data_IF_679254806395
#
_entry.id   IF_679254806395
#
_cell.length_a   1.000
_cell.length_b   1.000
_cell.length_c   1.000
_cell.angle_alpha   90.00
_cell.angle_beta   90.00
_cell.angle_gamma   90.00
#
_symmetry.space_group_name_H-M   'P 1'
#
loop_
_entity.id
_entity.type
_entity.pdbx_description
1 polymer ?
#
# COMPACT_ATOMS: atom_id res chain seq x y z
N UNK A 1 -4.95 24.38 14.74
CA UNK A 1 -5.24 25.35 13.45
C UNK A 1 -5.76 24.10 12.70
N UNK A 2 -7.16 24.57 12.09
CA UNK A 2 -7.38 23.47 11.12
C UNK A 2 -7.47 24.32 9.81
N UNK A 3 -7.16 23.11 9.14
CA UNK A 3 -6.57 23.56 7.56
C UNK A 3 -8.06 23.01 6.67
N UNK A 4 -8.32 24.16 5.98
CA UNK A 4 -9.57 24.24 5.24
C UNK A 4 -9.61 23.09 4.38
N UNK A 5 -10.75 22.23 3.88
CA UNK A 5 -10.48 20.92 2.92
C UNK A 5 -9.74 21.39 1.65
N UNK A 6 -9.89 22.31 1.39
CA UNK A 6 -9.07 22.98 -0.08
C UNK A 6 -7.92 23.09 0.26
N UNK A 7 -6.85 23.67 1.00
CA UNK A 7 -6.01 23.70 1.33
C UNK A 7 -5.04 21.85 2.12
N UNK A 8 -5.74 21.49 2.71
CA UNK A 8 -5.23 19.89 2.55
C UNK A 8 -5.57 19.36 1.30
N UNK A 9 -6.05 19.50 0.23
CA UNK A 9 -5.97 18.75 -1.04
C UNK A 9 -5.13 19.81 -2.08
N UNK A 10 -4.98 20.86 -1.63
CA UNK A 10 -3.51 21.10 -2.38
C UNK A 10 -2.42 21.07 -1.87
N UNK A 11 -2.25 20.91 -0.60
CA UNK A 11 -1.04 20.15 0.05
C UNK A 11 -0.82 18.93 -0.17
N UNK A 12 -1.62 18.40 -0.28
CA UNK A 12 -1.84 16.37 -0.67
C UNK A 12 -0.89 16.52 -2.20
N UNK A 13 -1.81 16.72 -2.87
CA UNK A 13 -1.45 17.29 -4.87
C UNK A 13 -0.06 17.29 -4.71
N UNK A 14 0.42 18.97 -4.27
CA UNK A 14 1.81 18.99 -4.23
C UNK A 14 2.88 18.35 -3.87
N UNK A 15 2.75 17.55 -2.91
CA UNK A 15 3.60 16.23 -2.26
C UNK A 15 3.48 15.12 -3.16
N UNK A 16 2.30 14.45 -3.50
CA UNK A 16 2.03 13.60 -4.71
C UNK A 16 2.74 14.20 -5.60
N UNK A 17 2.88 15.34 -6.54
CA UNK A 17 2.96 15.70 -7.85
C UNK A 17 4.50 15.54 -7.36
N UNK A 18 5.27 16.24 -6.58
CA UNK A 18 6.95 16.35 -5.84
C UNK A 18 7.13 14.76 -5.80
N UNK A 19 6.54 14.06 -5.27
CA UNK A 19 7.02 12.35 -5.36
C UNK A 19 7.07 11.86 -6.84
N UNK A 20 5.89 12.47 -7.54
CA UNK A 20 6.03 11.50 -9.04
C UNK A 20 7.01 12.32 -9.77
N UNK A 21 7.43 13.59 -9.65
CA UNK A 21 8.34 14.17 -10.47
C UNK A 21 10.07 13.57 -9.96
N UNK A 22 9.93 13.39 -8.55
CA UNK A 22 10.99 12.82 -8.02
C UNK A 22 11.19 11.39 -8.73
N UNK A 23 10.42 10.54 -8.66
CA UNK A 23 10.66 9.00 -9.35
C UNK A 23 10.51 8.81 -10.69
N UNK A 24 10.05 10.58 -11.40
CA UNK A 24 10.15 10.35 -13.15
C UNK A 24 11.70 11.18 -13.57
N UNK A 25 12.15 11.86 -12.76
CA UNK A 25 12.94 13.07 -12.78
C UNK A 25 14.10 12.96 -11.94
N UNK A 26 14.03 12.87 -11.08
CA UNK A 26 14.95 12.87 -9.51
C UNK A 26 16.03 11.59 -9.53
N UNK A 27 15.66 10.57 -10.43
CA UNK A 27 16.73 9.71 -10.67
C UNK A 27 17.46 10.05 -12.10
N UNK A 28 18.91 10.95 -11.26
CA UNK A 28 19.64 10.88 -12.43
C UNK A 28 20.26 9.46 -13.41
N UNK A 29 19.62 9.40 -14.69
CA UNK A 29 20.53 8.93 -15.43
C UNK A 29 21.63 9.32 -15.70
N UNK A 30 22.61 9.05 -16.28
CA UNK A 30 23.72 9.53 -17.21
C UNK A 30 22.85 9.68 -18.47
N UNK A 31 23.02 11.01 -18.99
CA UNK A 31 22.66 11.06 -20.29
C UNK A 31 23.65 10.11 -21.55
N UNK A 32 23.06 9.54 -22.84
CA UNK A 32 23.82 8.89 -23.46
C UNK A 32 24.79 9.65 -23.78
N UNK A 33 25.67 9.49 -24.57
CA UNK A 33 27.09 10.26 -24.71
C UNK A 33 26.50 11.42 -26.00
N UNK A 34 26.32 12.73 -26.01
CA UNK A 34 25.71 13.23 -26.86
C UNK A 34 27.37 13.97 -27.49
N UNK A 35 27.25 13.29 -28.79
CA UNK A 35 28.46 14.03 -29.60
C UNK A 35 28.01 14.98 -30.58
N UNK A 36 29.30 15.93 -30.31
CA UNK A 36 28.98 17.12 -31.98
C UNK A 36 28.97 16.63 -32.80
N UNK A 37 28.26 17.04 -33.76
CA UNK A 37 28.56 16.82 -35.36
C UNK A 37 29.34 16.98 -36.16
N UNK A 38 30.19 18.19 -35.91
CA UNK A 38 30.73 18.43 -36.21
C UNK A 38 32.51 17.62 -35.95
N UNK A 39 32.56 16.98 -35.30
CA UNK A 39 33.54 15.45 -34.76
C UNK A 39 32.75 14.21 -35.56
N UNK A 40 31.55 13.98 -35.26
CA UNK A 40 30.71 12.60 -36.35
C UNK A 40 31.31 13.30 -37.79
N UNK A 41 31.41 14.35 -38.36
CA UNK A 41 31.77 14.39 -40.21
C UNK A 41 33.03 14.30 -40.30
N UNK A 42 33.72 14.47 -39.01
CA UNK A 42 35.38 14.08 -38.75
C UNK A 42 36.00 12.35 -39.06
N UNK A 43 34.91 11.40 -39.22
CA UNK A 43 34.96 10.52 -39.03
C UNK A 43 35.99 10.27 -38.07
N UNK A 44 35.84 10.54 -36.90
CA UNK A 44 36.85 10.07 -36.01
C UNK A 44 36.66 9.46 -35.03
N UNK A 45 36.87 8.27 -34.58
CA UNK A 45 36.36 6.64 -33.66
C UNK A 45 36.43 7.66 -31.83
N UNK A 46 35.44 7.72 -31.80
CA UNK A 46 35.50 8.13 -30.70
C UNK A 46 35.33 6.94 -29.33
N UNK A 47 36.40 6.64 -28.59
CA UNK A 47 35.96 5.56 -27.85
C UNK A 47 35.46 6.33 -26.46
N UNK A 48 34.95 5.99 -25.90
CA UNK A 48 34.89 6.17 -24.87
C UNK A 48 35.47 5.70 -23.30
N UNK A 49 36.13 6.28 -22.99
CA UNK A 49 37.09 5.22 -21.75
C UNK A 49 36.84 4.65 -20.93
N UNK A 50 35.08 4.49 -20.69
CA UNK A 50 34.63 3.35 -19.76
C UNK A 50 34.00 1.89 -20.65
N UNK A 51 34.01 2.20 -21.88
CA UNK A 51 34.17 1.43 -23.17
C UNK A 51 35.24 -0.13 -22.97
N UNK A 52 36.18 0.48 -22.93
CA UNK A 52 36.70 -0.75 -22.51
C UNK A 52 36.66 -1.65 -21.11
N UNK A 53 35.98 -0.92 -20.22
CA UNK A 53 35.79 -1.51 -18.90
C UNK A 53 33.91 -2.71 -19.54
N UNK A 54 33.46 -1.51 -20.15
CA UNK A 54 31.99 -2.16 -20.64
C UNK A 54 32.19 -3.36 -21.93
N UNK A 55 33.69 -3.52 -22.02
CA UNK A 55 34.12 -4.78 -23.61
C UNK A 55 33.41 -5.95 -22.87
N UNK A 56 32.40 -6.20 -23.18
CA UNK A 56 31.16 -7.41 -23.23
C UNK A 56 29.88 -6.68 -23.40
N UNK A 57 29.60 -7.03 -24.58
CA UNK A 57 28.06 -6.43 -24.51
C UNK A 57 27.37 -7.92 -23.74
N UNK A 58 27.57 -8.24 -22.47
CA UNK A 58 27.35 -9.65 -21.60
C UNK A 58 25.86 -9.90 -22.17
N UNK A 59 26.06 -11.28 -22.73
CA UNK A 59 24.64 -11.78 -22.55
C UNK A 59 23.97 -11.83 -21.36
N UNK A 60 22.77 -11.02 -21.36
CA UNK A 60 22.68 -10.66 -19.46
C UNK A 60 22.75 -11.79 -18.52
N UNK A 61 23.56 -11.19 -17.41
CA UNK A 61 23.52 -12.49 -16.81
C UNK A 61 22.95 -12.63 -16.63
N UNK A 62 22.30 -14.22 -16.75
CA UNK A 62 20.95 -15.09 -16.02
C UNK A 62 21.93 -16.50 -15.45
N UNK A 63 21.42 -16.51 -13.94
CA UNK A 63 21.64 -17.49 -13.23
C UNK A 63 22.29 -18.77 -13.74
N UNK A 64 22.73 -19.70 -13.42
CA UNK A 64 23.02 -20.78 -13.75
C UNK A 64 21.99 -21.87 -13.67
N UNK A 65 21.69 -21.33 -12.48
CA UNK A 65 20.44 -22.14 -12.26
C UNK A 65 19.06 -21.40 -11.38
N UNK A 66 17.78 -21.96 -11.23
CA UNK A 66 16.36 -20.95 -10.78
C UNK A 66 16.94 -21.03 -8.83
N UNK A 67 17.54 -20.05 -8.68
CA UNK A 67 17.62 -20.16 -7.38
C UNK A 67 17.00 -19.17 -7.00
N UNK A 68 16.25 -18.78 -6.00
CA UNK A 68 15.11 -17.46 -5.88
C UNK A 68 15.53 -16.49 -5.32
N UNK A 69 16.42 -16.57 -4.76
CA UNK A 69 17.30 -15.10 -4.39
C UNK A 69 17.38 -14.28 -5.57
N UNK A 70 17.59 -14.72 -6.96
CA UNK A 70 17.84 -14.12 -8.12
C UNK A 70 16.33 -14.39 -8.98
N UNK A 71 15.55 -14.47 -8.46
CA UNK A 71 14.13 -14.50 -9.25
C UNK A 71 13.44 -13.55 -9.62
N UNK A 72 13.13 -13.16 -10.99
CA UNK A 72 12.68 -12.11 -11.68
C UNK A 72 11.43 -12.63 -11.95
N UNK A 73 10.46 -11.24 -11.15
CA UNK A 73 9.34 -11.78 -11.57
C UNK A 73 8.62 -11.49 -13.04
N UNK A 74 8.28 -12.12 -13.85
CA UNK A 74 7.85 -11.97 -14.84
C UNK A 74 6.71 -10.52 -14.92
N UNK A 75 6.54 -10.53 -16.66
CA UNK A 75 5.71 -9.19 -16.72
C UNK A 75 4.33 -9.11 -16.26
N UNK A 76 3.40 -8.68 -16.41
CA UNK A 76 2.20 -9.23 -15.62
C UNK A 76 1.25 -9.40 -16.42
N UNK A 77 1.37 -9.47 -18.09
CA UNK A 77 1.29 -9.51 -18.79
C UNK A 77 1.12 -11.56 -19.60
N UNK A 78 2.65 -11.44 -19.45
CA UNK A 78 3.02 -12.99 -19.33
C UNK A 78 2.90 -13.90 -18.11
N UNK A 79 2.04 -13.66 -17.15
CA UNK A 79 1.37 -14.05 -16.00
C UNK A 79 0.40 -14.98 -16.39
N UNK A 80 0.31 -16.42 -16.60
CA UNK A 80 -0.93 -17.43 -16.62
C UNK A 80 -2.19 -17.11 -16.30
N UNK A 81 -2.13 -16.23 -15.40
CA UNK A 81 -3.43 -15.63 -14.42
C UNK A 81 -4.19 -14.18 -14.97
N UNK A 82 -3.02 -14.06 -15.68
CA UNK A 82 -3.67 -12.39 -16.65
C UNK A 82 -5.02 -12.27 -16.55
N UNK A 83 -5.81 -11.24 -16.99
CA UNK A 83 -7.09 -11.45 -17.51
C UNK A 83 -6.73 -9.51 -17.68
N UNK A 84 -7.25 -9.52 -18.73
CA UNK A 84 -7.11 -8.11 -19.68
C UNK A 84 -8.05 -7.33 -19.32
N UNK A 85 -9.66 -8.11 -18.45
CA UNK A 85 -10.83 -7.20 -17.51
C UNK A 85 -10.39 -6.93 -15.89
N UNK A 86 -10.12 -5.63 -15.91
CA UNK A 86 -9.53 -5.49 -14.43
C UNK A 86 -10.50 -5.53 -13.71
N UNK A 87 -9.97 -6.18 -12.10
CA UNK A 87 -10.94 -6.86 -11.51
C UNK A 87 -10.51 -5.91 -9.96
N UNK A 88 -11.60 -5.69 -9.20
CA UNK A 88 -11.38 -4.81 -8.05
C UNK A 88 -11.71 -5.73 -6.84
N UNK A 89 -10.36 -5.79 -6.08
CA UNK A 89 -10.07 -6.89 -5.02
C UNK A 89 -10.47 -6.20 -3.56
N UNK A 90 -11.25 -6.51 -2.85
CA UNK A 90 -11.42 -5.62 -1.51
C UNK A 90 -10.37 -6.63 -0.69
N UNK A 91 -9.48 -6.08 0.33
CA UNK A 91 -8.51 -6.01 1.22
C UNK A 91 -9.05 -5.34 2.68
N UNK A 92 -8.79 -5.78 3.98
CA UNK A 92 -9.21 -5.17 5.50
C UNK A 92 -8.29 -3.99 5.30
N UNK A 93 -7.33 -3.96 4.63
CA UNK A 93 -6.65 -2.51 4.18
C UNK A 93 -7.34 -1.36 3.85
N UNK A 94 -8.37 -1.83 2.99
CA UNK A 94 -8.79 -0.61 1.95
C UNK A 94 -9.64 0.23 3.00
N UNK A 95 -9.91 1.54 2.64
CA UNK A 95 -10.71 2.58 3.25
C UNK A 95 -11.55 2.98 2.60
N UNK A 96 -12.88 2.62 2.67
CA UNK A 96 -14.36 3.19 1.43
C UNK A 96 -14.46 4.76 2.12
N UNK A 97 -14.25 5.83 0.59
CA UNK A 97 -14.20 6.88 0.68
C UNK A 97 -15.93 7.73 1.25
N UNK A 98 -16.81 6.50 1.01
CA UNK A 98 -18.04 7.25 1.46
C UNK A 98 -18.45 5.88 2.47
N UNK A 99 -18.16 5.86 3.38
CA UNK A 99 -17.90 4.74 4.33
C UNK A 99 -19.29 3.39 3.94
N UNK A 100 -20.52 3.42 4.71
CA UNK A 100 -21.28 2.45 4.49
C UNK A 100 -22.29 2.24 3.38
N UNK A 101 -22.80 3.64 2.80
CA UNK A 101 -23.33 4.02 1.45
C UNK A 101 -22.53 3.23 0.22
N UNK A 102 -21.08 3.45 0.41
CA UNK A 102 -20.33 2.77 -0.80
C UNK A 102 -20.75 0.80 -0.84
N UNK A 103 -20.41 0.39 1.12
CA UNK A 103 -20.77 -1.02 0.47
C UNK A 103 -22.06 -1.53 0.22
N UNK A 104 -23.01 -0.63 1.20
CA UNK A 104 -24.65 -0.72 0.12
C UNK A 104 -24.95 -0.95 -0.68
N UNK A 105 -24.08 -0.01 -1.67
CA UNK A 105 -24.24 0.09 -3.53
C UNK A 105 -23.74 -0.98 -3.81
N UNK A 106 -22.15 -1.50 -3.12
CA UNK A 106 -21.62 -2.82 -3.78
C UNK A 106 -21.75 -3.66 -3.50
N UNK A 107 -22.50 -3.65 -2.54
CA UNK A 107 -23.08 -4.99 -2.07
C UNK A 107 -24.65 -5.34 -2.46
N UNK A 108 -25.35 -4.30 -2.77
CA UNK A 108 -26.68 -4.15 -3.10
C UNK A 108 -27.53 -4.58 -1.86
N UNK A 109 -26.80 -3.77 -1.11
CA UNK A 109 -28.05 -3.92 0.11
C UNK A 109 -28.50 -2.70 0.62
N UNK A 110 -29.73 -2.39 1.38
CA UNK A 110 -29.91 -1.73 2.41
C UNK A 110 -29.74 -1.50 3.77
N UNK A 111 -29.13 -0.19 4.32
CA UNK A 111 -28.83 -0.02 5.57
C UNK A 111 -30.04 0.16 6.42
N UNK A 112 -29.95 -0.34 7.61
CA UNK A 112 -31.37 0.00 8.70
C UNK A 112 -30.50 0.00 9.56
N UNK A 113 -31.18 1.02 10.41
CA UNK A 113 -30.63 1.69 11.76
C UNK A 113 -31.36 0.94 12.86
N UNK A 114 -30.19 0.06 13.85
CA UNK A 114 -30.80 -0.86 14.86
C UNK A 114 -30.68 -1.78 14.26
N UNK A 115 -30.82 -2.74 15.47
CA UNK A 115 -31.02 -4.30 15.50
C UNK A 115 -32.89 -4.83 15.03
N UNK A 116 -32.59 -5.90 14.62
CA UNK A 116 -34.00 -6.43 14.11
C UNK A 116 -34.96 -6.67 15.41
N UNK A 117 -35.93 -6.51 15.45
CA UNK A 117 -37.02 -6.65 16.73
C UNK A 117 -36.82 -8.10 16.91
N UNK A 118 -36.75 -9.55 16.82
CA UNK A 118 -36.37 -10.50 16.94
C UNK A 118 -35.39 -10.35 17.71
N UNK A 119 -33.83 -9.61 17.62
CA UNK A 119 -32.44 -9.48 18.55
C UNK A 119 -32.84 -8.68 19.45
N UNK A 120 -33.74 -7.40 19.44
CA UNK A 120 -34.06 -6.61 20.39
C UNK A 120 -34.58 -8.11 21.78
N UNK A 121 -35.69 -8.62 21.41
CA UNK A 121 -36.63 -9.21 21.78
C UNK A 121 -35.75 -10.21 22.90
N UNK A 122 -34.49 -10.36 22.46
CA UNK A 122 -33.63 -11.36 23.11
C UNK A 122 -32.51 -10.96 23.87
N UNK A 123 -32.61 -9.60 23.92
CA UNK A 123 -31.92 -8.76 25.36
C UNK A 123 -32.67 -8.73 26.79
N UNK A 124 -31.90 -9.30 27.51
CA UNK A 124 -32.08 -9.71 28.81
C UNK A 124 -33.31 -11.14 29.51
N UNK A 125 -33.37 -11.73 27.99
CA UNK A 125 -34.65 -12.97 28.40
C UNK A 125 -33.56 -13.87 29.39
N UNK A 126 -31.98 -13.51 29.40
CA UNK A 126 -31.36 -14.43 30.07
C UNK A 126 -30.80 -13.46 31.11
N UNK A 127 -31.32 -13.93 32.67
CA UNK A 127 -30.81 -13.05 33.71
C UNK A 127 -29.37 -13.43 33.75
N UNK A 128 -28.43 -12.66 34.11
CA UNK A 128 -26.57 -13.42 34.39
C UNK A 128 -26.37 -12.63 35.55
N UNK A 129 -26.14 -13.55 36.45
CA UNK A 129 -26.25 -12.59 38.26
C UNK A 129 -24.72 -11.89 38.26
N UNK A 130 -25.01 -10.85 38.65
CA UNK A 130 -24.23 -9.90 38.90
C UNK A 130 -23.39 -9.29 37.20
N UNK A 131 -24.38 -8.74 36.31
CA UNK A 131 -24.02 -8.91 35.09
C UNK A 131 -23.01 -7.36 34.60
N UNK A 132 -23.53 -6.51 36.13
CA UNK A 132 -22.47 -5.30 35.56
C UNK A 132 -21.25 -5.65 36.76
N UNK A 133 -20.73 -5.92 37.34
CA UNK A 133 -19.97 -6.65 38.63
C UNK A 133 -18.79 -7.33 37.50
N UNK A 134 -19.57 -8.58 36.95
CA UNK A 134 -18.63 -9.14 35.76
C UNK A 134 -18.05 -8.50 34.59
N UNK A 135 -18.57 -7.38 33.93
CA UNK A 135 -18.47 -6.90 32.97
C UNK A 135 -17.29 -5.64 33.55
N UNK A 136 -17.18 -4.70 34.64
CA UNK A 136 -16.34 -4.12 35.12
C UNK A 136 -15.41 -4.78 35.30
N UNK A 137 -15.42 -6.15 35.91
CA UNK A 137 -14.13 -7.15 36.11
C UNK A 137 -13.16 -7.37 34.79
N UNK A 138 -14.05 -7.60 33.72
CA UNK A 138 -13.73 -8.04 32.37
C UNK A 138 -13.18 -6.88 31.73
N UNK A 139 -13.77 -5.67 31.92
CA UNK A 139 -12.66 -4.63 31.41
C UNK A 139 -11.51 -4.56 32.02
N UNK A 140 -11.35 -4.19 33.00
CA UNK A 140 -10.65 -4.25 34.20
C UNK A 140 -9.35 -5.34 34.26
N UNK A 141 -9.76 -6.44 33.71
CA UNK A 141 -9.02 -7.52 33.43
C UNK A 141 -8.18 -7.30 31.97
N UNK A 142 -8.98 -6.87 31.31
CA UNK A 142 -8.33 -6.49 29.35
C UNK A 142 -7.66 -5.15 29.94
N UNK A 143 -7.47 -4.40 30.55
CA UNK A 143 -6.84 -2.95 30.67
C UNK A 143 -5.82 -2.75 31.58
N UNK A 144 -5.93 -3.71 33.32
CA UNK A 144 -5.24 -3.51 33.91
C UNK A 144 -4.88 -4.73 34.80
N UNK A 145 -5.26 -5.44 35.21
CA UNK A 145 -4.86 -6.33 35.22
C UNK A 145 -3.74 -8.00 34.35
N UNK A 146 -3.80 -7.41 33.03
CA UNK A 146 -2.89 -8.35 32.61
C UNK A 146 -1.71 -7.79 32.69
N UNK A 147 -0.76 -8.03 33.66
CA UNK A 147 0.49 -7.26 34.15
C UNK A 147 1.49 -7.51 33.04
N UNK A 148 1.24 -6.75 32.05
CA UNK A 148 2.19 -6.20 31.39
C UNK A 148 2.72 -4.99 31.53
N UNK A 149 4.02 -4.88 32.67
CA UNK A 149 4.52 -3.67 32.85
C UNK A 149 5.36 -2.81 31.47
N UNK A 150 3.96 -2.37 30.23
CA UNK A 150 4.52 -2.06 29.19
C UNK A 150 3.40 -1.36 28.65
N UNK A 151 3.61 -0.07 28.61
CA UNK A 151 2.85 0.95 27.35
C UNK A 151 1.18 0.42 26.77
N UNK A 152 0.53 0.43 28.03
CA UNK A 152 -0.87 -0.09 27.83
C UNK A 152 -1.79 0.01 27.28
N UNK A 153 -1.51 0.72 25.97
CA UNK A 153 -2.52 1.08 24.90
C UNK A 153 -1.84 1.04 23.55
N UNK A 154 -0.41 0.42 23.38
CA UNK A 154 0.22 0.66 22.27
C UNK A 154 -0.33 -0.53 20.92
N UNK A 155 -1.34 -0.99 21.06
CA UNK A 155 -2.15 -1.56 19.95
C UNK A 155 -2.51 -0.77 19.21
N UNK A 156 -3.08 0.47 19.37
CA UNK A 156 -3.62 1.81 18.68
C UNK A 156 -2.24 1.85 18.07
N UNK A 157 -0.89 1.81 18.36
CA UNK A 157 0.08 2.49 17.91
C UNK A 157 1.42 1.31 17.14
N UNK A 158 1.03 0.15 16.96
CA UNK A 158 2.13 -0.82 16.39
C UNK A 158 1.36 -1.42 15.26
N UNK A 159 -0.07 -2.13 14.67
CA UNK A 159 -0.49 -2.77 13.49
C UNK A 159 -1.75 -2.92 13.42
N UNK A 160 -2.50 -2.31 12.50
CA UNK A 160 -3.37 -2.45 11.73
C UNK A 160 -4.06 -1.34 11.30
#
# INVERSE_FOLDING_TARGET
MRLTKELFYYKINKVKWLKTVWKTRGKYKNPPLQVPEAIEKLGVNIVDPLEEFRTDIKKEWKPPADDPRFYEEPSPTENPLYKENPVTCYSYNIKFLQNIDQVCVLTKTQNFDGLPQNVSDLVNKIEIPNKEKLLKRYIMHSQDWVSKKVKLLEELTKKI
#
